data_IF_259302891357
#
_entry.id   IF_259302891357
#
_cell.length_a   1.000
_cell.length_b   1.000
_cell.length_c   1.000
_cell.angle_alpha   90.00
_cell.angle_beta   90.00
_cell.angle_gamma   90.00
#
_symmetry.space_group_name_H-M   'P 1'
#
loop_
_entity.id
_entity.type
_entity.pdbx_description
1 polymer ?
#
# COMPACT_ATOMS: atom_id res chain seq x y z
N UNK A 1 -50.07 19.89 -6.31
CA UNK A 1 -49.28 18.48 -6.34
C UNK A 1 -47.91 18.64 -5.78
N UNK A 2 -47.82 18.16 -4.12
CA UNK A 2 -46.93 18.91 -3.88
C UNK A 2 -45.81 17.78 -3.98
N UNK A 3 -44.36 18.27 -4.03
CA UNK A 3 -43.26 17.92 -4.17
C UNK A 3 -42.52 16.72 -4.08
N UNK A 4 -41.42 16.20 -5.28
CA UNK A 4 -40.93 14.76 -5.10
C UNK A 4 -39.81 15.26 -3.79
N UNK A 5 -39.91 14.16 -2.83
CA UNK A 5 -38.94 14.08 -1.85
C UNK A 5 -37.74 13.22 -2.05
N UNK A 6 -37.03 13.75 -3.10
CA UNK A 6 -35.41 13.60 -3.49
C UNK A 6 -34.60 13.31 -1.80
N UNK A 7 -34.78 11.81 -1.40
CA UNK A 7 -33.68 11.49 -0.48
C UNK A 7 -32.26 12.23 -1.19
N UNK A 8 -31.43 13.37 -0.80
CA UNK A 8 -30.10 13.54 -0.86
C UNK A 8 -29.66 13.00 0.06
N UNK A 9 -29.31 11.40 -0.12
CA UNK A 9 -28.13 11.01 0.51
C UNK A 9 -26.80 11.95 0.01
N UNK A 10 -26.93 12.90 1.20
CA UNK A 10 -25.65 13.70 1.30
C UNK A 10 -24.70 13.47 0.70
N UNK A 11 -23.77 14.06 -0.18
CA UNK A 11 -22.81 13.97 -0.67
C UNK A 11 -21.71 13.59 0.53
N UNK A 12 -21.37 12.57 0.91
CA UNK A 12 -19.70 12.70 1.74
C UNK A 12 -18.89 12.43 0.20
N UNK A 13 -18.65 13.08 0.00
CA UNK A 13 -17.18 13.35 -0.89
C UNK A 13 -16.40 13.70 0.18
N UNK A 14 -16.04 12.89 1.06
CA UNK A 14 -14.53 13.19 1.98
C UNK A 14 -13.42 12.96 1.18
N UNK A 15 -12.92 13.59 0.15
CA UNK A 15 -12.02 14.77 -0.23
C UNK A 15 -10.58 13.86 1.01
N UNK A 16 -10.06 12.86 0.44
CA UNK A 16 -8.49 12.32 1.19
C UNK A 16 -8.10 13.53 0.93
N UNK A 17 -7.93 14.19 1.71
CA UNK A 17 -6.93 15.41 1.87
C UNK A 17 -6.83 15.39 3.08
N UNK A 18 -5.71 14.63 2.97
CA UNK A 18 -4.79 14.14 4.41
C UNK A 18 -2.94 14.09 3.61
N UNK A 19 -2.50 14.69 3.03
CA UNK A 19 -0.63 14.95 2.75
C UNK A 19 -0.37 14.54 4.06
N UNK A 20 -0.22 13.65 4.73
CA UNK A 20 0.89 13.30 5.65
C UNK A 20 1.52 12.80 5.04
N UNK A 21 2.70 13.63 3.96
CA UNK A 21 3.42 13.63 2.86
C UNK A 21 4.69 12.60 3.32
N UNK A 22 4.69 12.18 4.72
CA UNK A 22 5.90 11.62 5.46
C UNK A 22 5.22 9.70 6.19
N UNK A 23 4.30 9.97 6.50
CA UNK A 23 3.63 8.52 7.04
C UNK A 23 2.68 8.28 5.56
N UNK A 24 2.30 8.39 5.06
CA UNK A 24 1.54 7.64 3.40
C UNK A 24 2.71 7.30 2.57
N UNK A 25 4.14 7.91 2.72
CA UNK A 25 5.23 7.68 1.91
C UNK A 25 6.07 6.35 2.80
N UNK A 26 5.95 6.16 4.25
CA UNK A 26 6.28 4.85 5.08
C UNK A 26 5.24 3.76 4.54
N UNK A 27 3.88 3.74 4.52
CA UNK A 27 3.20 2.99 4.19
C UNK A 27 3.36 2.37 2.81
N UNK A 28 3.38 3.85 2.07
CA UNK A 28 3.62 3.21 0.37
C UNK A 28 5.17 2.18 0.56
N UNK A 29 6.15 2.38 1.16
CA UNK A 29 7.09 2.18 1.31
C UNK A 29 7.22 0.63 1.80
N UNK A 30 6.08 0.36 2.94
CA UNK A 30 6.20 -1.03 3.42
C UNK A 30 5.06 -2.06 2.62
N UNK A 31 3.97 -0.97 1.73
CA UNK A 31 3.30 -2.10 1.24
C UNK A 31 4.02 -2.80 -0.10
N UNK A 32 5.11 -1.84 -0.44
CA UNK A 32 6.16 -2.61 -1.33
C UNK A 32 6.99 -3.42 -1.56
N UNK A 33 7.20 -3.17 0.38
CA UNK A 33 8.18 -3.90 0.78
C UNK A 33 7.43 -5.37 1.04
N UNK A 34 6.40 -5.37 1.45
CA UNK A 34 5.08 -6.17 1.78
C UNK A 34 4.66 -6.89 0.26
N UNK A 35 4.65 -6.38 -0.66
CA UNK A 35 4.21 -6.94 -1.92
C UNK A 35 5.62 -7.98 -2.90
N UNK A 36 6.62 -6.94 -2.59
CA UNK A 36 8.17 -7.90 -2.85
C UNK A 36 8.52 -8.84 -2.32
N UNK A 37 7.97 -9.12 -1.01
CA UNK A 37 8.37 -10.47 0.07
C UNK A 37 7.43 -11.46 -0.31
N UNK A 38 6.01 -11.15 -0.68
CA UNK A 38 5.18 -12.08 -0.71
C UNK A 38 5.29 -12.80 -2.32
N UNK A 39 6.18 -12.19 -3.32
CA UNK A 39 6.74 -12.33 -4.65
C UNK A 39 7.80 -13.66 -4.43
N UNK A 40 8.59 -13.16 -3.71
CA UNK A 40 9.93 -14.14 -3.53
C UNK A 40 9.49 -15.31 -2.55
N UNK A 41 8.08 -15.05 -1.52
CA UNK A 41 7.95 -16.20 -1.09
C UNK A 41 7.04 -17.58 -1.93
N UNK A 42 5.99 -16.92 -2.86
CA UNK A 42 5.79 -17.83 -4.02
C UNK A 42 6.50 -18.41 -4.88
N UNK A 43 7.38 -17.40 -5.20
CA UNK A 43 8.30 -17.95 -6.53
C UNK A 43 9.80 -19.37 -5.52
N UNK A 44 9.56 -19.24 -4.31
CA UNK A 44 10.56 -20.35 -3.83
C UNK A 44 9.24 -21.59 -3.55
N UNK A 45 7.99 -21.39 -3.76
CA UNK A 45 7.79 -22.22 -3.29
C UNK A 45 6.93 -22.02 -1.95
N UNK A 46 6.58 -21.15 -1.58
CA UNK A 46 5.54 -21.28 -0.25
C UNK A 46 6.09 -21.83 0.86
N UNK A 47 7.61 -21.98 1.11
CA UNK A 47 7.84 -22.66 2.46
C UNK A 47 8.11 -22.00 3.77
N UNK A 48 7.47 -22.22 4.84
CA UNK A 48 7.71 -21.54 5.79
C UNK A 48 8.89 -21.30 6.11
N UNK A 49 9.17 -20.17 7.45
CA UNK A 49 9.79 -20.00 7.86
C UNK A 49 11.17 -18.93 7.49
N UNK A 50 11.00 -18.68 6.06
CA UNK A 50 12.25 -17.68 5.30
C UNK A 50 11.03 -16.30 5.39
N UNK A 51 9.62 -15.97 5.73
CA UNK A 51 9.09 -14.95 5.88
C UNK A 51 9.79 -13.73 6.31
N UNK A 52 10.83 -13.70 6.91
CA UNK A 52 11.97 -12.36 7.69
C UNK A 52 12.92 -12.49 6.75
N UNK A 53 13.55 -13.30 5.96
CA UNK A 53 14.57 -13.26 5.11
C UNK A 53 13.97 -12.90 3.67
N UNK A 54 12.43 -13.18 3.66
CA UNK A 54 12.11 -12.88 2.39
C UNK A 54 11.83 -11.02 2.40
N UNK A 55 11.44 -10.69 3.58
CA UNK A 55 11.15 -9.61 3.88
C UNK A 55 12.47 -8.44 3.80
N UNK A 56 13.69 -8.87 4.22
CA UNK A 56 14.53 -8.52 4.10
C UNK A 56 15.32 -8.09 2.89
N UNK A 57 15.24 -9.30 2.27
CA UNK A 57 15.43 -9.03 0.98
C UNK A 57 14.58 -7.82 0.21
N UNK A 58 13.49 -8.28 -0.14
CA UNK A 58 12.50 -7.32 -0.37
C UNK A 58 12.44 -5.67 0.23
N UNK A 59 13.29 -5.49 1.09
CA UNK A 59 13.63 -4.21 1.92
C UNK A 59 14.71 -3.54 0.83
N UNK A 60 15.59 -4.31 1.15
CA UNK A 60 16.43 -4.22 0.22
C UNK A 60 16.62 -3.60 -1.32
N UNK A 61 15.60 -4.66 -1.84
CA UNK A 61 15.41 -4.55 -3.62
C UNK A 61 15.00 -3.36 -3.26
N UNK A 62 13.67 -2.81 -2.81
CA UNK A 62 12.24 -1.37 -2.91
C UNK A 62 13.71 -0.38 -2.48
N UNK A 63 14.24 -0.72 -1.32
CA UNK A 63 14.82 0.73 -0.64
C UNK A 63 16.63 1.17 -2.31
N UNK A 64 16.86 -0.21 -2.48
CA UNK A 64 17.58 0.55 -3.92
C UNK A 64 16.44 1.00 -5.16
N UNK A 65 15.81 0.90 -5.82
CA UNK A 65 15.22 1.02 -6.42
C UNK A 65 14.59 2.92 -6.40
N UNK A 66 14.33 2.86 -4.86
CA UNK A 66 13.92 4.46 -4.68
C UNK A 66 14.87 5.35 -4.73
N UNK A 67 16.11 4.48 -4.19
CA UNK A 67 17.23 5.56 -4.78
C UNK A 67 17.85 6.03 -5.94
N UNK A 68 16.83 4.76 -7.12
CA UNK A 68 17.78 4.89 -8.33
C UNK A 68 16.68 5.62 -8.98
N UNK A 69 15.68 5.99 -8.83
CA UNK A 69 14.28 6.76 -9.25
C UNK A 69 14.33 8.19 -8.81
N UNK A 70 15.26 8.55 -7.71
CA UNK A 70 15.26 9.61 -7.20
C UNK A 70 16.60 10.61 -7.97
#
# INVERSE_FOLDING_TARGET
>A
MEAPTELTTSTSSWKKNGKNGNADADFDLEAAIRARAYELYENRGRQDGQAQTDWFQAEAEVRSRESRTA
#
